data_IF_065010343332
#
_entry.id   IF_065010343332
#
_cell.length_a   1.000
_cell.length_b   1.000
_cell.length_c   1.000
_cell.angle_alpha   90.00
_cell.angle_beta   90.00
_cell.angle_gamma   90.00
#
_symmetry.space_group_name_H-M   'P 1'
#
loop_
_entity.id
_entity.type
_entity.pdbx_description
1 polymer ?
#
# COMPACT_ATOMS: atom_id res chain seq x y z
N UNK A 1 -23.35 -24.01 46.48
CA UNK A 1 -23.40 -25.18 46.45
C UNK A 1 -21.89 -25.61 45.83
N UNK A 2 -20.68 -25.57 46.94
CA UNK A 2 -19.70 -25.85 45.93
C UNK A 2 -19.07 -26.84 47.51
N UNK A 3 -19.48 -27.34 48.23
CA UNK A 3 -18.92 -27.84 49.43
C UNK A 3 -19.65 -29.40 49.74
N UNK A 4 -20.22 -29.96 48.37
CA UNK A 4 -20.94 -31.18 49.11
C UNK A 4 -20.19 -32.65 47.80
N UNK A 5 -19.03 -32.81 46.55
CA UNK A 5 -18.83 -33.50 46.33
C UNK A 5 -17.29 -34.32 46.47
N UNK A 6 -16.43 -34.09 47.48
CA UNK A 6 -15.41 -34.67 47.73
C UNK A 6 -15.04 -35.44 49.37
N UNK A 7 -16.07 -36.16 49.71
CA UNK A 7 -16.24 -37.23 50.89
C UNK A 7 -15.19 -38.21 50.39
N UNK A 8 -14.52 -38.83 49.45
CA UNK A 8 -13.91 -39.28 49.16
C UNK A 8 -12.67 -39.20 48.39
N UNK A 9 -11.09 -39.68 48.64
CA UNK A 9 -10.32 -39.09 47.36
C UNK A 9 -10.45 -39.48 46.03
N UNK A 10 -10.94 -40.43 45.42
CA UNK A 10 -11.67 -41.09 44.14
C UNK A 10 -12.19 -39.53 43.35
N UNK A 11 -13.53 -39.54 44.10
CA UNK A 11 -14.47 -38.29 43.56
C UNK A 11 -13.47 -36.70 43.54
N UNK A 12 -12.93 -36.65 44.25
CA UNK A 12 -12.08 -35.58 44.47
C UNK A 12 -10.86 -35.35 43.08
N UNK A 13 -9.99 -36.65 42.80
CA UNK A 13 -8.98 -36.92 42.07
C UNK A 13 -10.11 -36.69 40.27
N UNK A 14 -11.43 -37.08 40.44
CA UNK A 14 -12.18 -36.87 39.20
C UNK A 14 -12.71 -35.34 38.83
N UNK A 15 -12.93 -35.26 40.01
CA UNK A 15 -13.01 -33.42 39.68
C UNK A 15 -11.92 -32.79 39.50
N UNK A 16 -10.78 -32.94 39.97
CA UNK A 16 -9.78 -32.38 40.08
C UNK A 16 -9.33 -32.31 38.25
N UNK A 17 -9.34 -33.58 38.21
CA UNK A 17 -8.72 -34.19 36.49
C UNK A 17 -9.69 -32.99 35.41
N UNK A 18 -11.06 -33.27 35.83
CA UNK A 18 -12.00 -32.77 34.77
C UNK A 18 -11.61 -31.51 35.06
N UNK A 19 -11.44 -30.34 36.17
CA UNK A 19 -11.21 -29.20 35.85
C UNK A 19 -10.15 -29.05 35.46
N UNK A 20 -9.26 -29.80 35.25
CA UNK A 20 -7.80 -29.57 34.23
C UNK A 20 -7.68 -29.50 32.66
N UNK A 21 -8.88 -30.43 32.59
CA UNK A 21 -8.93 -30.69 31.20
C UNK A 21 -9.77 -29.23 30.93
N UNK A 22 -11.09 -29.12 31.56
CA UNK A 22 -11.39 -27.57 31.18
C UNK A 22 -10.38 -26.93 30.91
N UNK A 23 -9.70 -26.65 31.83
CA UNK A 23 -8.69 -25.36 31.96
C UNK A 23 -7.61 -25.60 30.43
N UNK A 24 -7.29 -26.79 30.47
CA UNK A 24 -6.34 -26.72 29.41
C UNK A 24 -6.60 -26.58 27.61
N UNK A 25 -8.01 -27.00 27.70
CA UNK A 25 -8.62 -26.65 26.70
C UNK A 25 -9.20 -25.46 26.50
N UNK A 26 -9.37 -24.45 27.46
CA UNK A 26 -9.96 -23.34 27.58
C UNK A 26 -8.47 -22.34 27.27
N UNK A 27 -7.18 -23.19 27.56
CA UNK A 27 -6.39 -22.19 27.21
C UNK A 27 -5.26 -22.22 25.95
N UNK A 28 -5.84 -23.73 25.19
CA UNK A 28 -5.81 -24.27 24.19
C UNK A 28 -6.05 -23.08 22.99
N UNK A 29 -7.73 -22.91 23.33
CA UNK A 29 -8.48 -22.29 22.38
C UNK A 29 -7.92 -20.55 22.54
N UNK A 30 -7.23 -20.32 23.63
CA UNK A 30 -7.14 -18.53 24.43
C UNK A 30 -5.23 -18.41 23.04
N UNK A 31 -4.60 -19.75 23.33
CA UNK A 31 -3.29 -19.31 22.35
C UNK A 31 -3.54 -19.41 20.78
N UNK A 32 -4.90 -20.37 20.80
CA UNK A 32 -4.86 -20.44 18.76
C UNK A 32 -5.79 -19.03 18.49
N UNK A 33 -6.57 -18.28 19.42
CA UNK A 33 -7.34 -16.99 18.89
C UNK A 33 -5.65 -16.40 19.50
N UNK A 34 -5.02 -16.20 20.17
CA UNK A 34 -3.71 -15.02 19.82
C UNK A 34 -3.08 -15.08 18.95
N UNK A 35 -2.57 -16.18 18.66
CA UNK A 35 -1.77 -16.88 17.32
C UNK A 35 -2.32 -16.10 16.63
N UNK A 36 -3.61 -16.60 16.26
CA UNK A 36 -4.25 -16.29 14.29
C UNK A 36 -4.44 -15.07 14.44
N UNK A 37 -4.43 -13.62 15.54
CA UNK A 37 -4.72 -12.61 16.06
C UNK A 37 -3.07 -11.82 15.49
N UNK A 38 -2.57 -12.74 15.90
CA UNK A 38 -0.98 -12.04 15.67
C UNK A 38 -0.29 -12.49 14.51
N UNK A 39 -1.11 -13.54 13.66
CA UNK A 39 -0.17 -13.70 12.38
C UNK A 39 -1.47 -12.66 11.30
N UNK A 40 -2.65 -12.97 11.36
CA UNK A 40 -3.79 -11.60 10.91
C UNK A 40 -2.97 -10.66 10.48
N UNK A 41 -2.79 -9.89 12.13
CA UNK A 41 -1.78 -8.83 12.01
C UNK A 41 -0.62 -8.59 11.51
N UNK A 42 0.10 -9.14 11.37
CA UNK A 42 1.82 -9.31 10.59
C UNK A 42 1.49 -9.78 9.40
N UNK A 43 0.66 -10.21 9.19
CA UNK A 43 0.58 -11.02 7.26
C UNK A 43 -0.51 -9.33 6.62
N UNK A 44 -1.61 -8.80 7.30
CA UNK A 44 -1.89 -7.50 7.41
C UNK A 44 -0.92 -6.17 6.64
N UNK A 45 0.05 -6.13 7.68
CA UNK A 45 0.66 -5.07 7.83
C UNK A 45 1.73 -5.45 6.58
N UNK A 46 2.12 -6.59 6.50
CA UNK A 46 3.16 -6.77 5.41
C UNK A 46 3.15 -6.70 4.06
N UNK A 47 1.69 -7.03 3.78
CA UNK A 47 0.77 -6.98 2.48
C UNK A 47 0.46 -5.37 2.86
N UNK A 48 0.11 -5.16 3.40
CA UNK A 48 0.04 -3.59 2.89
C UNK A 48 0.93 -2.39 2.60
N UNK A 49 2.18 -2.86 3.31
CA UNK A 49 3.11 -2.08 3.11
C UNK A 49 4.04 -2.74 1.68
N UNK A 50 3.82 -3.85 1.31
CA UNK A 50 4.32 -4.03 0.20
C UNK A 50 3.54 -3.70 -0.87
N UNK A 51 2.10 -3.62 -1.12
CA UNK A 51 1.43 -3.08 -1.94
C UNK A 51 1.45 -1.67 -2.16
N UNK A 52 1.21 -0.75 -0.79
CA UNK A 52 1.58 0.61 -1.00
C UNK A 52 3.07 1.29 -1.60
N UNK A 53 3.90 0.52 -1.25
CA UNK A 53 5.23 0.58 -1.61
C UNK A 53 5.45 0.49 -3.23
N UNK A 54 5.17 -0.73 -3.51
CA UNK A 54 4.80 -1.00 -5.13
C UNK A 54 3.91 -0.51 -5.86
N UNK A 55 2.67 0.60 -5.14
CA UNK A 55 1.83 1.04 -6.01
C UNK A 55 2.56 2.66 -5.78
N UNK A 56 3.30 3.22 -5.19
CA UNK A 56 3.67 4.65 -4.88
C UNK A 56 4.69 4.18 -5.89
N UNK A 57 5.87 3.58 -5.80
CA UNK A 57 6.94 3.24 -6.61
C UNK A 57 6.56 3.39 -8.60
N UNK A 58 5.19 2.35 -8.57
CA UNK A 58 4.99 2.58 -10.38
C UNK A 58 4.28 3.67 -10.34
N UNK A 59 3.23 4.63 -9.46
CA UNK A 59 3.16 5.43 -9.85
C UNK A 59 3.76 6.78 -9.89
N UNK A 60 4.91 6.86 -8.94
CA UNK A 60 5.82 7.95 -9.06
C UNK A 60 6.78 7.69 -10.58
N UNK A 61 7.13 6.26 -11.04
CA UNK A 61 8.04 6.27 -11.97
C UNK A 61 7.09 6.16 -13.41
N UNK A 62 6.08 6.64 -13.63
CA UNK A 62 4.90 6.35 -14.58
C UNK A 62 4.96 7.78 -14.62
N UNK A 63 4.50 8.64 -13.74
CA UNK A 63 4.62 9.71 -13.19
C UNK A 63 5.94 10.68 -13.99
N UNK A 64 7.28 10.40 -13.34
CA UNK A 64 8.38 10.87 -13.83
C UNK A 64 8.87 10.51 -15.19
N UNK A 65 8.17 9.09 -16.13
CA UNK A 65 8.47 9.24 -17.16
C UNK A 65 7.38 9.69 -17.98
N UNK A 66 6.75 9.63 -18.21
CA UNK A 66 5.38 10.52 -18.56
C UNK A 66 5.82 12.43 -18.96
N UNK A 67 6.32 12.57 -17.76
CA UNK A 67 7.04 14.22 -17.52
C UNK A 67 8.13 14.58 -18.16
N UNK A 68 9.18 13.27 -18.05
CA UNK A 68 10.89 13.37 -18.86
C UNK A 68 10.36 13.53 -20.61
N UNK A 69 9.08 12.90 -20.80
CA UNK A 69 8.71 12.75 -22.45
C UNK A 69 8.10 14.10 -22.71
N UNK A 70 7.46 14.93 -22.06
CA UNK A 70 7.11 16.47 -21.94
C UNK A 70 7.97 17.44 -21.93
N UNK A 71 9.04 17.37 -21.00
CA UNK A 71 10.17 18.06 -20.79
C UNK A 71 11.20 17.83 -22.24
N UNK A 72 11.29 16.66 -22.83
CA UNK A 72 12.18 16.75 -24.15
C UNK A 72 10.97 17.10 -25.53
N UNK A 73 9.97 16.89 -25.34
CA UNK A 73 9.16 17.11 -26.66
C UNK A 73 8.79 18.49 -26.69
N UNK A 74 8.34 19.73 -25.59
CA UNK A 74 8.44 20.64 -26.12
C UNK A 74 9.29 21.72 -26.19
N UNK A 75 10.55 21.36 -26.01
CA UNK A 75 12.05 22.06 -26.03
C UNK A 75 11.97 22.08 -28.08
N UNK A 76 12.21 20.48 -28.27
CA UNK A 76 11.88 20.16 -29.33
C UNK A 76 11.29 20.47 -30.66
N UNK A 77 9.64 21.02 -29.91
CA UNK A 77 8.72 21.93 -31.04
C UNK A 77 8.95 23.19 -30.91
N UNK A 78 9.44 23.82 -29.74
CA UNK A 78 9.71 25.29 -29.87
C UNK A 78 10.87 25.43 -30.60
N UNK A 79 11.88 24.57 -30.79
CA UNK A 79 12.90 25.04 -31.81
C UNK A 79 12.59 24.65 -33.40
N UNK A 80 11.67 24.07 -33.55
CA UNK A 80 10.59 23.51 -34.99
C UNK A 80 10.17 24.96 -34.75
N UNK A 81 9.42 25.45 -34.53
CA UNK A 81 8.49 26.55 -34.77
C UNK A 81 9.60 27.45 -34.71
N UNK A 82 10.41 27.83 -34.36
CA UNK A 82 11.34 28.91 -34.17
C UNK A 82 11.13 29.68 -32.97
N UNK A 83 10.52 29.10 -32.00
CA UNK A 83 10.42 29.78 -31.26
C UNK A 83 11.47 29.76 -29.73
N UNK A 84 11.29 30.86 -28.79
CA UNK A 84 12.72 30.74 -27.48
C UNK A 84 12.22 29.07 -26.95
N UNK A 85 13.45 28.92 -26.77
CA UNK A 85 13.28 27.68 -25.72
C UNK A 85 13.01 28.18 -24.24
N UNK A 86 11.87 26.91 -23.07
CA UNK A 86 11.72 27.18 -22.36
C UNK A 86 12.94 26.71 -21.60
N UNK A 87 13.44 27.39 -20.41
CA UNK A 87 14.16 26.81 -19.35
C UNK A 87 13.98 25.28 -18.84
N UNK A 88 14.25 24.25 -18.60
CA UNK A 88 14.03 23.42 -17.63
C UNK A 88 13.76 23.47 -16.43
N UNK A 89 13.88 24.05 -15.89
CA UNK A 89 13.53 24.79 -14.44
C UNK A 89 12.15 25.20 -14.46
N UNK A 90 11.51 25.79 -15.57
CA UNK A 90 10.07 26.75 -16.34
C UNK A 90 9.61 25.20 -15.88
N UNK A 91 9.80 24.53 -17.18
CA UNK A 91 8.94 23.76 -16.87
C UNK A 91 8.76 22.33 -16.34
N UNK A 92 9.70 22.33 -15.35
CA UNK A 92 9.81 21.86 -13.92
C UNK A 92 8.84 22.02 -12.61
N UNK A 93 8.41 23.25 -13.04
CA UNK A 93 7.83 24.03 -11.76
C UNK A 93 6.06 23.34 -12.09
N UNK A 94 5.87 23.02 -13.52
CA UNK A 94 4.59 22.90 -14.34
C UNK A 94 3.79 21.64 -13.72
N UNK A 95 2.67 21.18 -13.61
CA UNK A 95 1.72 19.77 -13.16
C UNK A 95 1.69 19.48 -14.99
N UNK A 96 1.73 17.95 -14.83
CA UNK A 96 1.36 17.10 -16.08
C UNK A 96 0.57 17.43 -16.67
N UNK A 97 -0.61 18.00 -16.01
CA UNK A 97 -1.70 18.50 -17.50
C UNK A 97 -1.39 19.65 -17.92
N UNK A 98 -0.44 20.69 -17.11
CA UNK A 98 0.11 22.44 -18.03
C UNK A 98 0.83 21.66 -18.92
N UNK A 99 2.07 20.64 -18.90
CA UNK A 99 2.68 20.58 -19.56
C UNK A 99 2.83 19.23 -20.97
N UNK A 100 0.98 18.90 -20.69
CA UNK A 100 0.54 18.17 -21.94
C UNK A 100 -0.69 19.12 -22.97
N UNK A 101 -1.32 20.15 -21.80
CA UNK A 101 -1.79 21.16 -22.88
C UNK A 101 -0.76 22.50 -23.21
N UNK A 102 0.54 22.78 -22.80
CA UNK A 102 1.58 23.64 -23.52
C UNK A 102 1.70 22.52 -24.80
N UNK A 103 2.03 21.24 -24.99
CA UNK A 103 2.62 20.64 -25.88
C UNK A 103 1.35 20.32 -26.87
N UNK A 104 0.14 19.90 -26.75
CA UNK A 104 -0.89 19.88 -27.85
C UNK A 104 -0.95 21.57 -28.38
N UNK A 105 -0.44 22.49 -27.73
CA UNK A 105 -0.80 24.10 -28.25
C UNK A 105 0.25 24.18 -28.83
N UNK A 106 1.42 23.81 -29.16
CA UNK A 106 2.85 23.62 -30.01
C UNK A 106 2.63 23.13 -30.86
N UNK A 107 1.60 21.66 -30.94
CA UNK A 107 1.31 20.50 -31.65
C UNK A 107 0.52 20.93 -32.73
N UNK A 108 -0.46 22.00 -32.11
CA UNK A 108 -1.86 23.04 -33.29
C UNK A 108 -0.94 23.79 -34.22
N UNK A 109 -0.16 24.58 -33.11
CA UNK A 109 0.44 25.59 -34.05
C UNK A 109 1.43 24.80 -35.32
N UNK A 110 1.74 23.94 -34.99
CA UNK A 110 2.94 23.30 -36.27
C UNK A 110 2.14 22.61 -37.31
N UNK A 111 0.76 22.22 -37.26
CA UNK A 111 -0.16 21.71 -37.73
C UNK A 111 -0.57 23.01 -38.77
N UNK A 112 -0.93 24.12 -38.21
CA UNK A 112 -1.52 25.24 -38.83
C UNK A 112 -0.11 25.43 -39.76
N UNK A 113 0.70 25.38 -39.91
CA UNK A 113 2.22 25.89 -40.57
C UNK A 113 2.34 24.80 -41.55
N UNK A 114 1.42 23.79 -41.80
CA UNK A 114 1.88 23.38 -43.37
C UNK A 114 0.60 23.50 -43.99
#
# INVERSE_FOLDING_TARGET
>A
MLQMIAQTPAERAMYEARLKFETDQAWKIQEALKEGRQEGKQEGWQEGLNEGRQEGLAQGMAAGVERGKYLGQIPFLQNLLGLAESPSTALETLEIPQLQQLLADLQAQLRDRR
#
